data_IF_293705486119
#
_entry.id   IF_293705486119
#
_cell.length_a   1.000
_cell.length_b   1.000
_cell.length_c   1.000
_cell.angle_alpha   90.00
_cell.angle_beta   90.00
_cell.angle_gamma   90.00
#
_symmetry.space_group_name_H-M   'P 1'
#
loop_
_entity.id
_entity.type
_entity.pdbx_description
1 polymer ?
#
# COMPACT_ATOMS: atom_id res chain seq x y z
N UNK A 1 3.24 -3.89 -14.51
CA UNK A 1 3.85 -3.31 -15.51
C UNK A 1 5.04 -2.60 -15.00
N UNK A 2 6.11 -2.87 -16.04
CA UNK A 2 7.91 -2.31 -15.47
C UNK A 2 7.65 -1.18 -16.07
N UNK A 3 6.97 -0.09 -15.53
CA UNK A 3 7.09 1.32 -16.18
C UNK A 3 8.58 2.37 -15.52
N UNK A 4 9.06 1.38 -14.56
CA UNK A 4 10.39 1.66 -14.24
C UNK A 4 11.70 1.37 -14.63
N UNK A 5 11.88 0.56 -15.67
CA UNK A 5 12.45 -0.69 -16.70
C UNK A 5 13.70 0.36 -16.87
N UNK A 6 14.98 -0.10 -17.06
CA UNK A 6 16.22 0.86 -17.40
C UNK A 6 15.90 0.16 -19.24
N UNK A 7 15.03 -0.11 -19.51
CA UNK A 7 14.94 -0.46 -21.23
C UNK A 7 14.10 0.06 -21.33
N UNK A 8 14.51 1.46 -22.49
CA UNK A 8 13.34 2.51 -22.80
C UNK A 8 12.11 1.84 -23.70
N UNK A 9 12.34 0.84 -24.24
CA UNK A 9 11.11 0.15 -25.16
C UNK A 9 9.84 -0.31 -23.84
N UNK A 10 10.72 -1.27 -23.13
CA UNK A 10 9.89 -1.79 -22.07
C UNK A 10 9.10 -0.69 -21.33
N UNK A 11 9.73 0.37 -20.68
CA UNK A 11 9.40 1.31 -19.81
C UNK A 11 7.68 1.92 -20.61
N UNK A 12 8.24 2.41 -21.97
CA UNK A 12 7.04 2.43 -22.96
C UNK A 12 5.83 2.07 -23.54
N UNK A 13 6.43 1.01 -23.29
CA UNK A 13 5.17 -0.45 -23.77
C UNK A 13 4.51 -0.34 -22.22
N UNK A 14 5.09 0.25 -21.35
CA UNK A 14 4.22 -0.30 -19.64
C UNK A 14 3.51 1.11 -19.40
N UNK A 15 4.00 2.08 -19.84
CA UNK A 15 3.29 2.95 -19.81
C UNK A 15 1.60 3.10 -20.94
N UNK A 16 1.99 3.13 -21.42
CA UNK A 16 1.20 2.62 -22.89
C UNK A 16 -0.16 1.70 -22.57
N UNK A 17 0.52 0.52 -21.88
CA UNK A 17 -0.54 -0.28 -21.21
C UNK A 17 -1.38 0.70 -19.88
N UNK A 18 -0.53 1.61 -19.34
CA UNK A 18 -1.37 2.10 -18.29
C UNK A 18 -2.17 3.29 -18.76
N UNK A 19 -1.83 4.14 -20.29
CA UNK A 19 -2.63 4.72 -20.78
C UNK A 19 -4.16 3.69 -20.95
N UNK A 20 -4.05 3.11 -21.79
CA UNK A 20 -5.19 1.88 -22.08
C UNK A 20 -5.98 1.57 -21.08
N UNK A 21 -5.41 1.09 -19.44
CA UNK A 21 -6.14 0.78 -18.29
C UNK A 21 -7.15 2.14 -18.09
N UNK A 22 -6.23 3.30 -18.08
CA UNK A 22 -6.88 4.56 -17.99
C UNK A 22 -8.68 4.58 -18.41
N UNK A 23 -8.59 4.20 -19.91
CA UNK A 23 -9.42 4.34 -20.79
C UNK A 23 -10.34 3.08 -20.80
N UNK A 24 -9.98 2.05 -20.45
CA UNK A 24 -11.01 0.67 -20.02
C UNK A 24 -11.68 1.04 -18.25
N UNK A 25 -10.62 1.69 -17.68
CA UNK A 25 -11.58 2.47 -16.15
C UNK A 25 -12.14 3.48 -16.70
N UNK A 26 -12.22 4.36 -17.79
CA UNK A 26 -13.85 5.21 -17.96
C UNK A 26 -14.83 4.87 -18.23
N UNK A 27 -14.46 3.60 -19.53
CA UNK A 27 -15.76 3.08 -19.86
C UNK A 27 -16.39 2.04 -18.74
N UNK A 28 -15.57 1.84 -17.50
CA UNK A 28 -16.38 1.22 -16.56
C UNK A 28 -16.42 2.00 -15.66
N UNK A 29 -16.67 2.92 -15.18
CA UNK A 29 -16.56 4.30 -14.33
C UNK A 29 -15.64 3.73 -12.80
N UNK A 30 -14.82 3.36 -13.31
CA UNK A 30 -13.55 2.93 -12.58
C UNK A 30 -12.58 4.18 -12.33
N UNK A 31 -12.65 4.81 -10.74
CA UNK A 31 -11.79 5.88 -10.73
C UNK A 31 -10.41 5.86 -9.68
N UNK A 32 -10.63 4.67 -9.21
CA UNK A 32 -9.60 4.28 -8.72
C UNK A 32 -8.37 2.73 -8.90
N UNK A 33 -7.38 3.22 -9.23
CA UNK A 33 -6.33 2.05 -9.64
C UNK A 33 -5.51 1.73 -8.46
N UNK A 34 -4.72 0.54 -7.87
CA UNK A 34 -3.69 0.52 -7.12
C UNK A 34 -2.41 -0.22 -7.87
N UNK A 35 -1.66 -0.38 -7.42
CA UNK A 35 -0.37 -0.74 -8.06
C UNK A 35 0.79 -0.81 -7.25
N UNK A 36 1.82 -1.97 -7.01
CA UNK A 36 3.33 -2.27 -6.83
C UNK A 36 4.08 -1.63 -7.49
N UNK A 37 5.59 -1.45 -7.44
CA UNK A 37 6.44 -1.28 -8.43
C UNK A 37 7.61 -1.92 -8.64
N UNK A 38 6.87 -3.48 -9.14
CA UNK A 38 7.81 -4.19 -9.57
C UNK A 38 9.33 -4.82 -9.43
N UNK A 39 10.13 -5.75 -9.97
CA UNK A 39 11.57 -5.74 -9.86
C UNK A 39 12.05 -4.32 -10.68
N UNK A 40 13.56 -3.68 -10.32
CA UNK A 40 14.11 -3.28 -10.94
C UNK A 40 15.20 -2.55 -10.09
N UNK A 41 15.91 -3.59 -9.05
CA UNK A 41 16.98 -3.20 -8.30
C UNK A 41 18.38 -3.41 -8.51
N UNK A 42 18.93 -3.72 -9.68
CA UNK A 42 19.84 -4.09 -10.80
C UNK A 42 20.51 -2.39 -10.62
N UNK A 43 19.83 -1.83 -10.74
CA UNK A 43 20.66 -0.16 -11.17
C UNK A 43 18.87 0.65 -10.72
N UNK A 44 19.39 1.19 -9.66
CA UNK A 44 18.15 1.65 -8.85
C UNK A 44 18.10 3.35 -9.34
N UNK A 45 19.02 4.06 -9.14
CA UNK A 45 19.23 5.39 -9.54
C UNK A 45 18.35 5.05 -11.19
N UNK A 46 18.75 4.45 -12.36
CA UNK A 46 18.04 4.77 -13.32
C UNK A 46 16.76 3.93 -13.00
N UNK A 47 16.02 3.17 -12.67
CA UNK A 47 14.75 2.50 -12.56
C UNK A 47 14.16 4.02 -11.67
N UNK A 48 14.86 4.59 -11.02
CA UNK A 48 14.10 5.55 -10.64
C UNK A 48 13.57 7.06 -11.32
N UNK A 49 14.38 6.99 -12.08
CA UNK A 49 14.69 8.28 -13.28
C UNK A 49 13.50 7.62 -14.56
N UNK A 50 13.74 6.36 -14.22
CA UNK A 50 12.39 5.85 -15.91
C UNK A 50 10.98 5.79 -14.70
N UNK A 51 11.35 5.26 -13.65
CA UNK A 51 9.57 5.46 -13.31
C UNK A 51 9.39 7.34 -12.70
N UNK A 52 9.88 8.49 -12.67
CA UNK A 52 9.75 9.27 -12.57
C UNK A 52 9.62 9.97 -13.80
N UNK A 53 9.99 9.13 -15.31
CA UNK A 53 9.95 10.17 -16.26
C UNK A 53 8.49 9.18 -16.53
N UNK A 54 7.92 7.82 -16.21
CA UNK A 54 6.62 7.72 -16.57
C UNK A 54 5.68 8.38 -15.94
N UNK A 55 6.07 8.73 -14.43
CA UNK A 55 4.76 9.31 -14.19
C UNK A 55 4.93 10.52 -14.38
N UNK A 56 5.74 11.65 -14.84
CA UNK A 56 4.84 12.65 -15.68
C UNK A 56 4.54 12.87 -16.96
N UNK A 57 4.79 11.19 -17.62
CA UNK A 57 3.64 11.45 -19.12
C UNK A 57 2.58 10.83 -18.23
N UNK A 58 2.21 10.17 -16.90
CA UNK A 58 0.72 9.31 -17.08
C UNK A 58 0.00 10.54 -15.86
N UNK A 59 0.75 11.26 -14.94
CA UNK A 59 -0.14 12.16 -14.29
C UNK A 59 -1.13 13.06 -14.82
N UNK A 60 -0.58 14.15 -15.88
CA UNK A 60 -1.45 15.30 -16.28
C UNK A 60 -2.53 14.33 -17.22
N UNK A 61 -2.13 13.05 -17.74
CA UNK A 61 -3.34 12.43 -18.40
C UNK A 61 -4.43 12.16 -17.08
N UNK A 62 -4.13 11.39 -15.95
CA UNK A 62 -5.05 11.03 -14.39
C UNK A 62 -5.94 12.11 -13.80
N UNK A 63 -5.30 12.97 -13.79
CA UNK A 63 -5.87 14.47 -13.38
C UNK A 63 -6.97 15.37 -14.53
N UNK A 64 -6.50 15.02 -15.70
CA UNK A 64 -7.32 15.24 -16.67
C UNK A 64 -8.88 14.45 -16.56
N UNK A 65 -8.13 13.24 -16.66
CA UNK A 65 -9.63 11.85 -16.42
C UNK A 65 -9.94 11.77 -15.14
N UNK A 66 -9.77 12.35 -14.11
CA UNK A 66 -10.39 12.11 -12.81
C UNK A 66 -9.84 11.20 -12.51
N UNK A 67 -8.71 9.98 -12.40
CA UNK A 67 -8.90 8.59 -12.09
C UNK A 67 -7.20 8.90 -11.35
N UNK A 68 -7.20 8.22 -9.72
CA UNK A 68 -6.13 8.39 -8.87
C UNK A 68 -5.68 7.03 -9.00
N UNK A 69 -4.01 6.60 -8.63
CA UNK A 69 -2.81 5.86 -8.72
C UNK A 69 -2.54 5.62 -7.32
N UNK A 70 -3.00 4.42 -6.96
CA UNK A 70 -2.92 4.45 -5.39
C UNK A 70 -1.22 3.47 -5.28
N UNK A 71 -0.44 3.87 -4.89
CA UNK A 71 0.66 3.11 -5.09
C UNK A 71 1.02 2.18 -3.68
N UNK A 72 1.34 1.49 -3.41
CA UNK A 72 1.95 0.62 -1.99
C UNK A 72 3.55 0.54 -2.46
N UNK A 73 4.30 0.16 -1.34
CA UNK A 73 5.80 -0.55 -1.39
C UNK A 73 4.97 -1.95 -1.36
N UNK A 74 5.88 -3.09 -1.47
CA UNK A 74 5.38 -4.38 -1.63
C UNK A 74 7.28 -5.06 -1.07
N UNK A 75 7.05 -6.10 -0.62
CA UNK A 75 8.49 -7.09 -0.36
C UNK A 75 8.86 -7.82 -1.58
N UNK A 76 10.04 -7.39 -1.47
CA UNK A 76 10.80 -8.09 -3.14
C UNK A 76 10.72 -6.82 -4.45
N UNK A 77 9.98 -5.74 -4.22
CA UNK A 77 9.62 -4.86 -5.27
C UNK A 77 10.78 -3.52 -5.08
N UNK A 78 10.76 -3.04 -6.40
CA UNK A 78 11.45 -1.51 -6.20
C UNK A 78 11.42 -0.99 -5.31
N UNK A 79 9.92 -0.55 -4.72
CA UNK A 79 10.07 0.19 -3.36
C UNK A 79 9.76 -1.09 -2.03
N UNK A 80 10.90 -1.45 -1.37
CA UNK A 80 9.99 -1.97 -0.47
C UNK A 80 9.62 -1.71 0.67
N UNK A 81 10.21 -0.46 1.05
CA UNK A 81 9.99 0.24 2.52
C UNK A 81 8.73 1.18 2.30
N UNK A 82 7.40 1.23 3.02
CA UNK A 82 6.61 2.50 3.03
C UNK A 82 6.60 3.81 2.35
N UNK A 83 7.93 4.21 3.43
CA UNK A 83 8.80 5.38 3.03
C UNK A 83 8.97 6.12 1.24
N UNK A 84 9.78 5.08 1.01
CA UNK A 84 10.55 5.25 -0.25
C UNK A 84 9.33 5.30 -1.37
N UNK A 85 8.21 4.31 -1.39
CA UNK A 85 6.75 4.45 -2.23
C UNK A 85 5.72 6.21 -1.70
N UNK A 86 6.10 6.18 -0.43
CA UNK A 86 5.34 7.54 -0.10
C UNK A 86 6.48 8.95 -0.58
N UNK A 87 7.52 8.88 -0.19
CA UNK A 87 8.23 9.73 -1.08
C UNK A 87 8.09 10.40 -2.50
N UNK A 88 8.19 9.17 -3.45
CA UNK A 88 7.59 9.49 -4.71
C UNK A 88 6.03 10.23 -4.54
N UNK A 89 4.78 9.81 -4.04
CA UNK A 89 4.18 10.32 -3.90
C UNK A 89 3.81 12.12 -3.43
N UNK A 90 4.72 12.32 -2.16
CA UNK A 90 4.86 13.13 -1.84
C UNK A 90 5.35 14.79 -2.50
N UNK A 91 6.51 13.98 -3.72
CA UNK A 91 7.09 14.68 -4.65
C UNK A 91 6.32 14.98 -5.79
N UNK A 92 5.34 14.55 -6.31
CA UNK A 92 4.13 14.93 -7.52
C UNK A 92 3.15 16.14 -6.64
N UNK A 93 3.11 15.73 -5.29
CA UNK A 93 2.07 16.10 -4.42
C UNK A 93 0.49 15.95 -5.32
N UNK A 94 0.32 15.74 -6.04
CA UNK A 94 -0.62 15.40 -7.28
C UNK A 94 -1.79 14.94 -6.78
N UNK A 95 -3.43 15.19 -6.93
CA UNK A 95 -4.39 14.08 -6.53
C UNK A 95 -4.68 13.25 -7.04
N UNK A 96 -3.87 12.98 -8.21
CA UNK A 96 -3.79 11.53 -9.43
C UNK A 96 -3.17 10.58 -8.39
N UNK A 97 -2.31 11.13 -7.86
CA UNK A 97 -1.43 9.90 -6.81
C UNK A 97 -1.71 9.72 -5.54
N UNK A 98 -2.37 8.70 -4.93
CA UNK A 98 -2.27 8.05 -3.70
C UNK A 98 -1.60 7.30 -3.04
N UNK A 99 -1.55 6.79 -1.75
CA UNK A 99 -1.03 6.33 -1.20
C UNK A 99 -1.33 5.22 -0.28
N UNK A 100 -1.52 4.17 -0.97
CA UNK A 100 -1.33 2.84 -0.71
C UNK A 100 -1.16 2.10 0.46
N UNK A 101 -1.58 1.69 1.74
CA UNK A 101 -0.33 1.02 2.89
C UNK A 101 -1.21 0.08 3.04
N UNK A 102 -0.11 -1.19 3.23
CA UNK A 102 -0.94 -2.82 2.91
C UNK A 102 -0.21 -2.98 4.94
N UNK A 103 -1.10 -3.32 5.46
CA UNK A 103 -1.32 -3.41 6.92
C UNK A 103 0.50 -4.49 6.63
N UNK A 104 0.13 -5.73 6.43
CA UNK A 104 0.83 -6.94 6.30
C UNK A 104 2.34 -6.68 5.93
N UNK A 105 2.82 -5.55 5.22
CA UNK A 105 3.91 -5.96 4.08
C UNK A 105 4.76 -5.28 5.11
N UNK A 106 4.31 -4.46 5.99
CA UNK A 106 5.12 -3.60 6.85
C UNK A 106 5.71 -4.55 8.05
N UNK A 107 4.90 -5.24 8.54
CA UNK A 107 4.83 -5.93 9.68
C UNK A 107 6.06 -7.02 10.11
N UNK A 108 6.47 -7.16 8.80
CA UNK A 108 7.83 -8.42 8.80
C UNK A 108 9.05 -7.56 8.59
N UNK A 109 8.89 -6.03 7.88
CA UNK A 109 10.15 -5.32 7.94
C UNK A 109 10.70 -4.51 9.33
N UNK A 110 9.68 -4.77 10.07
CA UNK A 110 9.41 -4.13 11.79
C UNK A 110 9.58 -5.23 12.49
N UNK A 111 10.32 -6.18 11.99
CA UNK A 111 10.01 -7.16 13.46
C UNK A 111 8.90 -8.04 14.11
N UNK A 112 8.27 -7.27 13.20
CA UNK A 112 7.07 -8.53 14.13
C UNK A 112 5.77 -6.92 14.91
N UNK A 113 7.11 -5.85 15.28
CA UNK A 113 6.84 -5.00 16.36
C UNK A 113 6.29 -3.54 16.23
N UNK A 114 6.03 -3.24 14.55
CA UNK A 114 5.83 -2.26 13.73
C UNK A 114 6.18 -0.96 14.14
N UNK A 115 6.46 0.14 13.24
CA UNK A 115 6.17 1.44 13.27
C UNK A 115 5.22 1.48 12.41
N UNK A 116 3.95 0.88 12.43
CA UNK A 116 2.94 1.56 11.44
C UNK A 116 1.80 2.32 12.03
N UNK A 117 1.65 2.79 13.20
CA UNK A 117 1.25 4.07 13.39
C UNK A 117 2.18 5.55 13.09
N UNK A 118 3.69 5.23 13.02
CA UNK A 118 4.45 6.36 12.94
C UNK A 118 4.63 6.31 11.29
N UNK A 119 4.17 5.24 10.44
CA UNK A 119 4.20 5.46 9.28
C UNK A 119 2.71 6.09 8.54
N UNK A 120 1.90 5.66 9.40
CA UNK A 120 0.64 6.31 8.89
C UNK A 120 0.36 7.71 9.00
N UNK A 121 0.87 8.13 10.19
CA UNK A 121 1.15 9.55 10.62
C UNK A 121 1.51 9.72 9.69
N UNK A 122 2.86 9.49 9.24
CA UNK A 122 3.93 10.24 8.17
C UNK A 122 3.61 10.56 6.73
N UNK A 123 2.26 9.45 6.49
CA UNK A 123 2.03 9.65 5.03
C UNK A 123 0.21 10.30 5.19
N UNK A 124 -0.12 10.58 6.47
CA UNK A 124 -1.19 11.11 6.74
C UNK A 124 -2.20 12.00 5.55
N UNK A 125 -1.21 13.25 4.69
CA UNK A 125 -1.37 14.02 3.80
C UNK A 125 -2.38 13.14 2.38
N UNK A 126 -1.84 12.30 2.13
CA UNK A 126 -2.14 11.32 0.63
C UNK A 126 -2.32 9.81 1.14
N UNK A 127 -2.56 9.47 2.32
CA UNK A 127 -2.76 8.54 2.57
C UNK A 127 -4.59 7.70 2.41
N UNK A 128 -4.45 7.39 1.03
CA UNK A 128 -5.88 7.53 0.44
C UNK A 128 -6.22 5.98 0.45
N UNK A 129 -5.73 4.70 0.88
CA UNK A 129 -5.85 3.80 0.92
C UNK A 129 -4.97 2.90 1.94
N UNK A 130 -5.99 1.79 2.59
CA UNK A 130 -5.45 0.97 3.52
C UNK A 130 -5.68 -0.34 3.85
N UNK A 131 -4.85 -1.41 3.17
CA UNK A 131 -5.32 -2.68 2.91
C UNK A 131 -5.13 -3.61 4.05
N UNK A 132 -6.09 -3.78 4.86
CA UNK A 132 -6.20 -4.86 5.93
C UNK A 132 -5.65 -6.69 5.99
N UNK A 133 -5.27 -6.77 6.69
CA UNK A 133 -5.00 -8.21 6.86
C UNK A 133 -3.86 -8.11 7.78
N UNK A 134 -4.60 -9.58 8.48
CA UNK A 134 -3.54 -9.94 8.96
C UNK A 134 -2.34 -10.54 8.98
N UNK A 135 -1.44 -10.83 9.79
CA UNK A 135 -0.31 -11.47 9.37
C UNK A 135 0.41 -12.14 10.81
N UNK A 136 0.92 -13.42 10.50
CA UNK A 136 1.66 -14.05 11.83
C UNK A 136 3.05 -13.62 12.20
N UNK A 137 3.82 -12.97 13.03
CA UNK A 137 5.42 -12.96 13.23
C UNK A 137 6.23 -14.12 12.14
N UNK A 138 7.00 -13.55 11.80
CA UNK A 138 7.83 -14.77 11.51
C UNK A 138 8.27 -15.75 11.92
N UNK A 139 8.04 -16.10 12.97
CA UNK A 139 9.01 -17.25 14.10
C UNK A 139 8.06 -18.43 13.52
N UNK A 140 6.18 -17.86 13.82
CA UNK A 140 5.20 -18.32 13.77
C UNK A 140 4.68 -18.56 12.16
N UNK A 141 5.24 -18.26 11.22
CA UNK A 141 5.09 -18.80 9.78
C UNK A 141 6.42 -19.90 9.53
N UNK A 142 7.04 -20.43 9.92
CA UNK A 142 7.93 -21.12 9.79
C UNK A 142 7.65 -22.55 10.87
N UNK A 143 7.46 -22.08 12.34
CA UNK A 143 6.94 -23.39 13.43
C UNK A 143 5.21 -24.02 12.68
N UNK A 144 4.44 -23.15 12.22
CA UNK A 144 3.16 -23.88 11.70
C UNK A 144 3.32 -24.68 10.68
N UNK A 145 3.99 -24.41 9.50
CA UNK A 145 4.24 -24.23 8.10
C UNK A 145 3.21 -23.87 7.42
N UNK A 146 2.67 -22.63 7.58
CA UNK A 146 1.72 -21.66 7.08
C UNK A 146 2.56 -21.28 5.93
N UNK A 147 1.84 -21.82 4.82
CA UNK A 147 2.70 -20.87 3.38
C UNK A 147 2.19 -19.84 2.89
N UNK A 148 3.01 -18.59 3.33
CA UNK A 148 2.78 -18.01 2.87
C UNK A 148 3.03 -17.75 1.04
N UNK A 149 2.64 -17.12 0.51
CA UNK A 149 3.61 -16.55 -1.05
C UNK A 149 4.63 -16.72 -1.05
N UNK A 150 5.68 -17.83 -1.91
CA UNK A 150 6.96 -17.51 -1.76
C UNK A 150 7.64 -16.61 -1.83
N UNK A 151 8.23 -16.01 -1.34
CA UNK A 151 9.08 -14.89 -1.51
C UNK A 151 10.80 -15.13 -1.00
N UNK A 152 11.51 -15.47 -2.04
CA UNK A 152 12.57 -16.20 -1.74
C UNK A 152 13.62 -14.65 -2.92
N UNK A 153 14.45 -14.24 -1.83
CA UNK A 153 15.77 -13.25 -2.72
C UNK A 153 16.52 -13.70 -2.02
N UNK A 154 17.78 -14.36 -2.74
CA UNK A 154 18.94 -15.02 -2.77
C UNK A 154 19.39 -15.64 -0.80
N UNK A 155 18.22 -16.49 -0.72
CA UNK A 155 18.36 -17.34 0.21
C UNK A 155 17.87 -16.83 1.70
N UNK A 156 17.17 -15.43 2.05
CA UNK A 156 16.70 -15.19 3.07
C UNK A 156 15.04 -15.06 2.78
N UNK A 157 14.58 -15.84 3.56
CA UNK A 157 12.87 -16.29 3.30
C UNK A 157 12.60 -15.14 3.96
N UNK A 158 11.48 -14.43 3.39
CA UNK A 158 10.86 -13.33 3.47
C UNK A 158 9.66 -13.74 3.35
N UNK A 159 8.34 -13.92 4.50
CA UNK A 159 7.21 -14.51 4.38
C UNK A 159 6.19 -13.40 5.20
N UNK A 160 5.28 -13.61 4.11
CA UNK A 160 3.99 -12.50 5.01
C UNK A 160 3.15 -13.69 4.25
N UNK A 161 1.93 -13.96 5.40
CA UNK A 161 0.44 -14.59 4.94
C UNK A 161 -0.36 -13.03 5.22
N UNK A 162 -1.58 -13.65 4.39
CA UNK A 162 -2.48 -12.21 4.47
C UNK A 162 -3.96 -13.31 5.06
N UNK A 163 -3.88 -12.66 5.93
CA UNK A 163 -4.82 -13.68 6.71
C UNK A 163 -6.29 -12.95 6.83
N UNK A 164 -6.63 -12.97 6.00
CA UNK A 164 -8.31 -12.22 5.88
C UNK A 164 -9.03 -11.97 6.92
N UNK A 165 -9.13 -12.87 8.01
CA UNK A 165 -9.89 -12.08 9.73
C UNK A 165 -8.92 -11.46 10.60
N UNK A 166 -9.33 -10.31 10.57
CA UNK A 166 -8.26 -9.62 11.51
C UNK A 166 -8.67 -10.31 12.68
N UNK A 167 -7.59 -10.07 13.86
CA UNK A 167 -7.14 -10.94 14.96
C UNK A 167 -7.20 -12.29 15.18
N UNK A 168 -6.65 -13.11 13.96
CA UNK A 168 -6.16 -14.31 13.93
C UNK A 168 -4.80 -13.99 14.24
N UNK A 169 -3.93 -13.04 13.86
CA UNK A 169 -2.32 -12.82 13.74
C UNK A 169 -1.66 -12.16 15.20
N UNK A 170 -0.86 -11.71 14.81
CA UNK A 170 0.15 -10.70 15.50
C UNK A 170 -0.19 -8.86 15.16
N UNK A 171 -1.36 -8.63 14.45
CA UNK A 171 -1.15 -7.69 14.54
C UNK A 171 -1.86 -6.99 15.61
N UNK A 172 -1.45 -5.66 15.90
CA UNK A 172 -2.36 -4.79 17.07
C UNK A 172 -3.01 -3.95 16.39
N UNK A 173 -4.94 -4.39 15.64
CA UNK A 173 -5.20 -3.90 15.34
C UNK A 173 -6.00 -2.39 15.73
N UNK A 174 -6.34 -2.58 16.96
CA UNK A 174 -6.70 -1.51 17.99
C UNK A 174 -5.81 -0.61 17.98
N UNK A 175 -4.83 -0.57 17.95
CA UNK A 175 -3.70 0.24 17.69
C UNK A 175 -4.11 0.96 16.47
N UNK A 176 -4.09 0.30 15.34
CA UNK A 176 -3.99 0.99 14.27
C UNK A 176 -5.20 1.18 13.55
N UNK A 177 -6.89 0.58 14.12
CA UNK A 177 -7.92 2.09 13.84
C UNK A 177 -8.08 2.68 14.91
N UNK A 178 -7.23 3.02 16.32
CA UNK A 178 -6.85 4.36 16.86
C UNK A 178 -6.04 5.56 15.71
N UNK A 179 -5.10 5.23 15.70
CA UNK A 179 -4.44 5.80 14.89
C UNK A 179 -4.92 6.45 13.71
N UNK A 180 -5.89 5.54 13.06
CA UNK A 180 -6.37 5.85 11.13
C UNK A 180 -7.55 6.77 12.27
N UNK A 181 -7.96 6.92 13.25
CA UNK A 181 -9.03 8.20 13.74
C UNK A 181 -8.19 9.32 14.27
N UNK A 182 -7.24 9.34 14.64
CA UNK A 182 -6.27 10.18 14.80
C UNK A 182 -5.65 11.13 14.30
N UNK A 183 -5.56 10.40 12.82
CA UNK A 183 -5.19 10.95 11.39
C UNK A 183 -6.02 11.48 10.63
N UNK A 184 -7.55 11.57 10.86
CA UNK A 184 -8.84 11.60 10.36
C UNK A 184 -8.92 10.84 8.99
N UNK A 185 -8.03 9.73 9.09
CA UNK A 185 -8.67 8.89 7.93
C UNK A 185 -10.28 8.67 7.45
N UNK A 186 -10.84 8.40 8.28
CA UNK A 186 -12.13 8.67 7.63
C UNK A 186 -13.32 8.85 7.68
N UNK A 187 -12.19 10.18 7.95
CA UNK A 187 -13.39 11.98 7.80
C UNK A 187 -13.18 11.98 6.64
N UNK A 188 -11.55 11.83 5.85
CA UNK A 188 -10.91 12.03 4.51
C UNK A 188 -12.51 11.75 3.52
N UNK A 189 -12.33 12.53 2.46
CA UNK A 189 -13.58 11.73 1.44
C UNK A 189 -12.47 11.01 0.34
N UNK A 190 -12.91 9.66 -0.37
CA UNK A 190 -11.96 9.49 -1.27
C UNK A 190 -11.24 8.38 -0.46
N UNK A 191 -11.49 8.14 0.47
CA UNK A 191 -10.80 6.88 1.39
C UNK A 191 -11.54 5.76 0.85
N UNK A 192 -10.35 4.71 0.66
CA UNK A 192 -10.74 3.46 0.56
C UNK A 192 -10.28 2.18 1.62
N UNK A 193 -10.53 0.96 2.21
CA UNK A 193 -10.18 0.40 2.71
C UNK A 193 -10.35 -0.93 2.28
N UNK A 194 -9.55 -1.52 2.09
CA UNK A 194 -9.98 -3.50 1.32
C UNK A 194 -8.85 -4.19 2.18
N UNK A 195 -9.68 -5.53 1.95
CA UNK A 195 -9.01 -6.87 2.71
C UNK A 195 -8.29 -7.53 1.27
N UNK A 196 -7.39 -8.21 1.86
CA UNK A 196 -6.97 -9.30 1.36
C UNK A 196 -6.74 -10.69 1.73
N UNK A 197 -7.07 -11.46 1.50
CA UNK A 197 -7.06 -13.10 2.13
C UNK A 197 -6.32 -14.03 1.32
N UNK A 198 -5.14 -13.26 0.50
CA UNK A 198 -4.38 -14.63 -0.08
C UNK A 198 -4.01 -15.15 0.20
N UNK A 199 -3.79 -15.74 1.41
CA UNK A 199 -2.95 -16.52 2.18
C UNK A 199 -4.22 -18.01 2.88
N UNK A 200 -5.53 -17.52 2.44
CA UNK A 200 -6.49 -18.12 2.98
C UNK A 200 -7.60 -18.25 1.92
N UNK A 201 -7.56 -18.00 0.84
CA UNK A 201 -8.75 -18.44 -0.37
C UNK A 201 -9.42 -18.75 -0.74
N UNK A 202 -9.89 -20.05 0.26
CA UNK A 202 -10.85 -20.73 0.68
C UNK A 202 -11.99 -20.06 1.46
N UNK A 203 -11.04 -19.41 2.19
CA UNK A 203 -11.79 -18.58 3.46
C UNK A 203 -12.51 -17.05 3.11
N UNK A 204 -12.08 -16.43 1.84
CA UNK A 204 -12.41 -14.81 1.18
C UNK A 204 -13.70 -14.99 1.68
N UNK A 205 -14.64 -15.52 1.51
CA UNK A 205 -16.37 -14.80 1.59
C UNK A 205 -16.56 -14.56 3.07
N UNK A 206 -16.04 -15.67 4.26
CA UNK A 206 -16.24 -15.08 5.54
C UNK A 206 -15.47 -14.21 5.95
N UNK A 207 -14.11 -14.17 5.97
CA UNK A 207 -13.32 -13.32 6.65
C UNK A 207 -13.43 -11.97 5.81
N UNK A 208 -13.70 -11.98 5.08
CA UNK A 208 -13.68 -10.44 4.38
C UNK A 208 -15.32 -10.04 5.01
N UNK A 209 -16.44 -10.48 4.99
CA UNK A 209 -17.41 -10.43 5.89
C UNK A 209 -17.25 -9.97 7.39
N UNK A 210 -16.44 -10.52 7.52
CA UNK A 210 -16.37 -10.33 9.18
C UNK A 210 -15.22 -9.39 10.02
N UNK A 211 -14.35 -9.14 8.67
CA UNK A 211 -13.17 -7.87 8.40
C UNK A 211 -13.95 -6.95 8.10
N UNK A 212 -14.67 -6.45 7.22
CA UNK A 212 -16.05 -5.15 6.71
C UNK A 212 -16.53 -5.15 8.26
N UNK A 213 -17.20 -5.86 8.73
CA UNK A 213 -17.90 -5.52 10.26
C UNK A 213 -16.58 -4.99 11.00
N UNK A 214 -15.97 -5.29 11.43
CA UNK A 214 -14.68 -4.75 11.90
C UNK A 214 -14.34 -3.19 11.65
N UNK A 215 -13.87 -2.99 10.43
CA UNK A 215 -13.52 -1.96 9.79
C UNK A 215 -14.57 -1.03 9.95
N UNK A 216 -16.10 -1.60 9.42
CA UNK A 216 -17.43 -0.35 9.58
C UNK A 216 -17.36 0.11 11.32
N UNK A 217 -17.36 -1.26 12.35
CA UNK A 217 -17.34 -0.63 13.43
C UNK A 217 -16.49 0.43 14.01
N UNK A 218 -15.23 0.31 13.73
CA UNK A 218 -14.05 1.23 14.03
C UNK A 218 -13.79 2.83 13.28
N UNK A 219 -14.32 2.90 11.80
CA UNK A 219 -14.09 3.35 11.13
C UNK A 219 -15.21 4.59 10.96
N UNK A 220 -16.28 3.67 10.25
CA UNK A 220 -17.92 4.24 9.44
C UNK A 220 -18.12 5.45 11.09
N UNK A 221 -18.63 6.51 10.74
CA UNK A 221 -18.97 6.99 11.81
C UNK A 221 -18.61 7.48 12.88
N UNK A 222 -17.39 7.01 12.90
CA UNK A 222 -16.49 6.96 14.21
C UNK A 222 -15.72 8.81 14.32
N UNK A 223 -15.99 9.57 15.55
CA UNK A 223 -15.74 10.88 15.31
C UNK A 223 -13.80 10.38 15.60
N UNK A 224 -13.59 11.21 14.66
CA UNK A 224 -11.87 11.52 14.58
C UNK A 224 -11.37 12.22 16.02
N UNK A 225 -10.23 12.10 16.49
CA UNK A 225 -9.59 12.40 18.05
C UNK A 225 -8.54 12.78 17.13
N UNK A 226 -8.52 13.83 16.26
CA UNK A 226 -7.31 14.24 15.33
C UNK A 226 -6.54 14.88 16.49
N UNK A 227 -5.31 14.46 16.89
CA UNK A 227 -3.94 15.26 17.21
C UNK A 227 -3.52 16.66 16.32
N UNK A 228 -3.51 17.58 17.12
CA UNK A 228 -1.85 18.22 16.19
C UNK A 228 -1.13 17.60 16.17
N UNK A 229 -0.38 17.59 14.86
CA UNK A 229 0.97 17.01 14.71
C UNK A 229 1.85 18.39 14.53
N UNK A 230 3.11 17.96 15.48
CA UNK A 230 3.76 18.82 14.51
C UNK A 230 4.28 19.20 14.03
N UNK A 231 4.53 19.89 12.79
CA UNK A 231 5.02 20.60 11.48
C UNK A 231 5.99 19.80 10.99
N UNK A 232 7.40 19.95 11.66
CA UNK A 232 8.21 19.08 11.70
C UNK A 232 8.16 17.14 11.76
N UNK A 233 7.30 16.60 12.25
CA UNK A 233 7.41 15.36 11.87
C UNK A 233 8.07 14.31 10.72
N UNK A 234 7.97 14.96 9.96
CA UNK A 234 8.90 14.85 8.23
C UNK A 234 10.89 14.69 8.69
N UNK A 235 10.85 15.05 9.33
CA UNK A 235 12.14 15.36 9.66
C UNK A 235 13.07 13.90 10.65
N UNK A 236 12.31 13.28 11.49
CA UNK A 236 12.55 12.27 11.93
C UNK A 236 12.10 10.88 11.41
N UNK A 237 11.69 10.95 10.08
CA UNK A 237 11.00 9.61 9.53
C UNK A 237 12.26 9.03 8.66
N UNK A 238 13.74 9.26 8.92
CA UNK A 238 14.50 8.67 8.43
C UNK A 238 15.28 7.93 9.41
#
# INVERSE_FOLDING_TARGET
FHWQDPDEFVRQYAVDCWKRMFEIGELMDVRVFNTELGPGRENPELCEAKLMRSLDELVPIMEEKGIRLDIQAHPDDFYEHNNDAYDIIRYYDSPALGYLYSIPHTFHYDGGKGNIERNLRYARKHLKHVLFADTYDYTKLFRYNINPAPLYANGTVRAHAHIGHLGEGDIDFERIFKTLREIGFNEQEDTIATFNPLGFPERAITDGARTREIIEKNLVGVPSVAEPMPEDFGMYAR
#
